data_IF_802284740501
#
_entry.id   IF_802284740501
#
_cell.length_a   1.000
_cell.length_b   1.000
_cell.length_c   1.000
_cell.angle_alpha   90.00
_cell.angle_beta   90.00
_cell.angle_gamma   90.00
#
_symmetry.space_group_name_H-M   'P 1'
#
loop_
_entity.id
_entity.type
_entity.pdbx_description
1 polymer ?
#
# COMPACT_ATOMS: atom_id res chain seq x y z
N UNK A 1 0.50 -14.45 4.18
CA UNK A 1 -0.94 -14.17 4.86
C UNK A 1 -0.74 -15.37 5.73
N UNK A 2 -0.73 -16.59 4.93
CA UNK A 2 -0.81 -17.86 6.11
C UNK A 2 -0.80 -18.43 7.66
N UNK A 3 0.90 -17.86 7.59
CA UNK A 3 1.48 -17.51 8.68
C UNK A 3 0.97 -17.11 10.06
N UNK A 4 0.67 -15.73 9.16
CA UNK A 4 -0.42 -14.38 10.25
C UNK A 4 -1.96 -15.21 10.40
N UNK A 5 -2.21 -15.90 9.49
CA UNK A 5 -3.54 -16.02 10.29
C UNK A 5 -3.20 -17.31 10.87
N UNK A 6 -2.70 -18.28 10.89
CA UNK A 6 -2.20 -19.00 11.89
C UNK A 6 -1.64 -18.42 13.75
N UNK A 7 -1.05 -17.64 13.53
CA UNK A 7 -0.77 -16.71 14.68
C UNK A 7 -2.34 -16.22 15.00
N UNK A 8 -3.09 -15.53 14.17
CA UNK A 8 -4.28 -14.57 14.92
C UNK A 8 -4.82 -15.50 15.37
N UNK A 9 -5.53 -16.76 14.96
CA UNK A 9 -6.25 -17.88 15.18
C UNK A 9 -5.55 -18.30 16.85
N UNK A 10 -4.55 -18.49 17.01
CA UNK A 10 -3.57 -18.76 18.28
C UNK A 10 -4.06 -17.51 19.23
N UNK A 11 -3.96 -16.42 18.98
CA UNK A 11 -4.29 -15.18 19.87
C UNK A 11 -5.58 -15.18 20.04
N UNK A 12 -6.34 -14.76 18.81
CA UNK A 12 -8.30 -14.51 18.91
C UNK A 12 -8.55 -15.44 18.96
N UNK A 13 -8.87 -16.23 18.73
CA UNK A 13 -9.56 -17.60 18.79
C UNK A 13 -10.66 -17.60 19.74
N UNK A 14 -11.96 -17.67 19.40
CA UNK A 14 -13.28 -17.63 20.45
C UNK A 14 -13.75 -16.34 20.95
N UNK A 15 -12.98 -15.07 21.45
CA UNK A 15 -12.81 -14.44 21.87
C UNK A 15 -13.55 -13.06 21.19
N UNK A 16 -14.08 -12.81 19.78
CA UNK A 16 -14.56 -12.09 18.94
C UNK A 16 -16.05 -12.20 18.93
N UNK A 17 -17.12 -12.20 20.22
CA UNK A 17 -17.88 -12.51 20.69
C UNK A 17 -18.88 -11.27 21.29
N UNK A 18 -19.73 -10.50 20.97
CA UNK A 18 -20.28 -9.82 22.32
C UNK A 18 -21.94 -10.22 22.31
N UNK A 19 -22.17 -8.84 23.55
CA UNK A 19 -23.54 -8.90 23.51
C UNK A 19 -24.28 -7.86 22.95
N UNK A 20 -25.30 -7.44 22.66
CA UNK A 20 -25.97 -6.14 22.04
C UNK A 20 -25.87 -5.26 23.00
N UNK A 21 -25.91 -5.74 24.25
CA UNK A 21 -25.97 -5.02 25.60
C UNK A 21 -24.68 -5.21 25.91
N UNK A 22 -24.15 -3.65 26.22
CA UNK A 22 -22.51 -3.49 26.62
C UNK A 22 -22.56 -3.44 28.30
N UNK A 23 -23.82 -3.77 28.77
CA UNK A 23 -23.63 -4.30 30.38
C UNK A 23 -23.25 -5.33 30.60
N UNK A 24 -23.42 -6.40 29.53
CA UNK A 24 -23.61 -7.89 30.02
C UNK A 24 -22.22 -8.72 29.10
N UNK A 25 -21.26 -9.37 30.11
CA UNK A 25 -20.05 -9.23 29.14
C UNK A 25 -19.74 -11.29 29.32
N UNK A 26 -21.39 -11.96 29.79
CA UNK A 26 -21.06 -13.07 29.14
C UNK A 26 -22.31 -13.77 28.41
N UNK A 27 -22.65 -14.82 27.61
CA UNK A 27 -23.71 -15.69 27.01
C UNK A 27 -24.74 -15.72 27.89
N UNK A 28 -24.74 -15.85 29.41
CA UNK A 28 -25.58 -16.25 30.22
C UNK A 28 -26.13 -15.12 30.53
N UNK A 29 -25.73 -14.32 30.88
CA UNK A 29 -26.36 -13.14 31.23
C UNK A 29 -26.90 -12.43 29.90
N UNK A 30 -26.10 -12.44 28.66
CA UNK A 30 -27.15 -12.07 27.40
C UNK A 30 -28.95 -12.74 26.96
N UNK A 31 -29.06 -12.34 27.91
CA UNK A 31 -30.88 -12.54 27.76
C UNK A 31 -31.33 -12.06 28.15
N UNK A 32 -32.75 -11.61 27.96
CA UNK A 32 -33.48 -11.26 28.28
C UNK A 32 -33.78 -10.07 26.87
N UNK A 33 -34.22 -8.49 27.72
CA UNK A 33 -33.84 -7.36 27.08
C UNK A 33 -32.97 -6.10 27.62
N UNK A 34 -32.93 -5.20 26.61
CA UNK A 34 -32.82 -3.83 27.02
C UNK A 34 -32.99 -2.71 26.27
N UNK A 35 -32.92 -1.37 26.86
CA UNK A 35 -33.42 -0.54 26.51
C UNK A 35 -32.33 0.08 25.74
N UNK A 36 -33.07 0.13 24.52
CA UNK A 36 -31.98 0.93 23.44
C UNK A 36 -32.49 2.53 23.06
N UNK A 37 -31.06 3.18 24.19
CA UNK A 37 -31.16 4.56 24.11
C UNK A 37 -31.24 5.65 23.04
N UNK A 38 -30.27 4.86 22.02
CA UNK A 38 -30.17 5.57 20.48
C UNK A 38 -31.17 5.33 19.81
N UNK A 39 -32.15 4.43 19.92
CA UNK A 39 -32.78 4.01 19.20
C UNK A 39 -34.28 4.09 19.64
N UNK A 40 -34.66 5.06 19.82
CA UNK A 40 -36.24 5.75 20.04
C UNK A 40 -36.46 5.00 21.46
N UNK A 41 -35.79 4.72 22.02
CA UNK A 41 -35.79 4.12 24.14
C UNK A 41 -36.99 2.67 23.75
N UNK A 42 -36.81 2.01 22.33
CA UNK A 42 -37.27 0.73 22.34
C UNK A 42 -36.65 -0.25 23.08
N UNK A 43 -37.35 -1.20 23.42
CA UNK A 43 -37.14 -2.37 23.91
C UNK A 43 -36.86 -3.84 23.10
N UNK A 44 -35.52 -3.43 23.14
CA UNK A 44 -34.90 -4.69 22.39
C UNK A 44 -34.06 -5.61 22.97
N UNK A 45 -34.16 -7.24 21.96
CA UNK A 45 -33.63 -8.67 22.52
C UNK A 45 -32.55 -8.61 23.08
N UNK A 46 -32.11 -8.83 23.93
CA UNK A 46 -30.67 -9.12 23.96
C UNK A 46 -29.79 -10.47 23.37
N UNK A 47 -28.67 -10.22 22.43
CA UNK A 47 -28.38 -10.95 22.02
C UNK A 47 -26.89 -11.28 21.61
N UNK A 48 -26.16 -12.39 21.90
CA UNK A 48 -24.99 -13.23 21.69
C UNK A 48 -24.66 -13.13 20.28
N UNK A 49 -24.01 -12.28 20.03
CA UNK A 49 -23.33 -12.31 18.78
C UNK A 49 -22.09 -12.31 18.57
N UNK A 50 -21.53 -12.75 17.11
CA UNK A 50 -19.86 -13.15 16.75
C UNK A 50 -19.88 -11.99 15.51
N UNK A 51 -18.77 -11.33 16.17
CA UNK A 51 -18.35 -10.03 14.82
C UNK A 51 -17.95 -10.85 13.78
N UNK A 52 -18.13 -10.28 12.59
CA UNK A 52 -18.47 -10.40 11.13
C UNK A 52 -16.79 -10.26 10.67
N UNK A 53 -15.89 -10.12 10.93
CA UNK A 53 -14.51 -10.15 11.08
C UNK A 53 -13.83 -10.76 12.09
N UNK A 54 -13.39 -12.39 12.52
CA UNK A 54 -12.95 -13.19 13.44
C UNK A 54 -11.92 -14.19 13.03
N UNK A 55 -11.14 -14.30 13.88
CA UNK A 55 -9.89 -15.20 13.83
C UNK A 55 -10.47 -16.90 14.83
N UNK A 56 -11.78 -17.17 14.52
CA UNK A 56 -11.95 -19.01 15.09
C UNK A 56 -11.54 -19.66 14.35
N UNK A 57 -11.34 -19.61 12.69
CA UNK A 57 -10.74 -20.76 12.51
C UNK A 57 -9.63 -19.74 10.97
N UNK A 58 -9.05 -20.49 10.28
CA UNK A 58 -8.13 -20.37 9.63
C UNK A 58 -8.82 -19.75 7.88
N UNK A 59 -9.72 -20.06 7.88
CA UNK A 59 -10.31 -19.74 6.87
C UNK A 59 -11.04 -17.94 6.65
N UNK A 60 -11.14 -17.93 8.11
CA UNK A 60 -12.04 -16.31 8.31
C UNK A 60 -10.89 -16.03 8.87
N UNK A 61 -9.89 -16.27 9.52
CA UNK A 61 -9.01 -15.46 9.76
C UNK A 61 -7.97 -14.90 8.40
N UNK A 62 -7.86 -15.74 7.37
CA UNK A 62 -7.61 -14.95 5.86
C UNK A 62 -8.28 -14.27 5.52
N UNK A 63 -9.82 -14.52 5.90
CA UNK A 63 -10.71 -13.03 5.04
C UNK A 63 -10.72 -11.82 5.57
N UNK A 64 -10.54 -12.10 7.39
CA UNK A 64 -10.28 -10.49 8.25
C UNK A 64 -8.41 -10.28 7.91
N UNK A 65 -8.08 -11.01 7.92
CA UNK A 65 -6.61 -10.39 7.23
C UNK A 65 -6.56 -9.99 5.28
N UNK A 66 -7.62 -10.44 5.00
CA UNK A 66 -7.06 -10.15 3.34
C UNK A 66 -7.88 -8.48 3.89
N UNK A 67 -9.14 -8.36 4.24
CA UNK A 67 -9.65 -7.07 4.32
C UNK A 67 -9.20 -5.99 5.36
N UNK A 68 -8.47 -6.57 6.23
CA UNK A 68 -7.05 -5.54 6.90
C UNK A 68 -5.78 -5.39 5.53
N UNK A 69 -5.51 -6.09 5.33
CA UNK A 69 -4.65 -5.68 3.65
C UNK A 69 -5.10 -4.78 2.79
N UNK A 70 -6.72 -4.42 2.28
CA UNK A 70 -7.21 -3.68 1.63
C UNK A 70 -7.01 -2.26 2.00
N UNK A 71 -6.84 -1.83 3.32
CA UNK A 71 -7.12 -1.18 4.38
C UNK A 71 -8.60 -0.49 4.84
N UNK A 72 -9.22 -1.17 4.71
CA UNK A 72 -10.85 -0.80 4.75
C UNK A 72 -11.31 -1.59 6.23
N UNK A 73 -12.03 -1.03 7.12
CA UNK A 73 -12.09 -1.94 8.02
C UNK A 73 -11.13 -1.98 9.21
N UNK A 74 -9.82 -2.08 8.80
CA UNK A 74 -8.68 -2.35 9.58
C UNK A 74 -8.89 -2.04 11.04
N UNK A 75 -9.39 -0.54 10.87
CA UNK A 75 -9.71 0.23 12.66
C UNK A 75 -10.20 -0.27 13.70
N UNK A 76 -11.58 -0.74 12.98
CA UNK A 76 -12.94 -1.74 13.09
C UNK A 76 -12.07 -2.42 14.08
N UNK A 77 -11.85 -3.53 13.52
CA UNK A 77 -10.89 -5.17 13.25
C UNK A 77 -9.75 -4.85 14.52
N UNK A 78 -9.23 -3.47 14.76
CA UNK A 78 -7.88 -3.59 15.40
C UNK A 78 -8.79 -3.14 16.85
N UNK A 79 -9.72 -2.42 17.04
CA UNK A 79 -10.34 -2.18 18.15
C UNK A 79 -11.24 -3.31 19.07
N UNK A 80 -11.35 -4.37 18.13
CA UNK A 80 -12.44 -5.69 18.64
C UNK A 80 -11.35 -6.26 18.82
N UNK A 81 -10.15 -5.87 18.37
CA UNK A 81 -8.98 -7.16 18.79
C UNK A 81 -7.90 -6.16 20.11
N UNK A 82 -8.15 -5.15 20.43
CA UNK A 82 -7.79 -4.56 21.98
C UNK A 82 -9.14 -4.83 22.57
N UNK A 83 -10.26 -4.78 22.28
CA UNK A 83 -11.39 -4.97 23.57
C UNK A 83 -11.07 -6.66 23.95
N UNK A 84 -10.62 -7.50 23.32
CA UNK A 84 -10.63 -9.25 23.28
C UNK A 84 -10.41 -9.75 25.29
N UNK A 85 -11.38 -9.87 25.68
CA UNK A 85 -10.80 -10.62 27.07
C UNK A 85 -10.53 -11.98 26.90
N UNK A 86 -11.31 -12.48 27.17
CA UNK A 86 -10.96 -14.56 27.32
C UNK A 86 -12.27 -14.91 26.54
N UNK A 87 -11.63 -16.26 26.23
CA UNK A 87 -12.57 -16.64 25.69
C UNK A 87 -14.27 -16.93 26.69
N UNK A 88 -15.50 -16.94 25.32
CA UNK A 88 -16.76 -16.80 26.29
C UNK A 88 -16.65 -15.94 26.64
N UNK A 89 -16.30 -14.59 26.77
CA UNK A 89 -16.54 -13.03 27.24
C UNK A 89 -16.15 -12.05 26.44
N UNK A 90 -17.13 -11.22 26.50
CA UNK A 90 -17.35 -10.00 25.74
C UNK A 90 -16.09 -8.93 25.75
N UNK A 91 -16.98 -7.76 24.97
CA UNK A 91 -15.40 -7.13 24.79
C UNK A 91 -15.39 -6.01 26.04
N UNK A 92 -14.02 -5.92 26.53
CA UNK A 92 -13.91 -5.25 27.53
C UNK A 92 -12.70 -3.58 27.06
N UNK A 93 -13.05 -2.40 27.47
CA UNK A 93 -12.54 -1.43 26.55
C UNK A 93 -11.14 -1.17 26.69
N UNK A 94 -9.92 -1.61 26.17
CA UNK A 94 -9.13 -1.10 26.13
C UNK A 94 -8.17 -2.58 27.10
N UNK A 95 -8.74 -3.41 26.93
CA UNK A 95 -8.36 -4.75 27.79
C UNK A 95 -6.87 -5.30 27.52
N UNK A 96 -6.55 -5.64 26.15
CA UNK A 96 -5.26 -5.58 25.80
C UNK A 96 -4.80 -4.45 24.61
N UNK A 97 -4.45 -3.73 24.76
CA UNK A 97 -3.46 -2.59 24.29
C UNK A 97 -2.62 -3.55 23.59
N UNK A 98 -1.93 -4.69 23.92
CA UNK A 98 -0.24 -5.14 23.95
C UNK A 98 -0.81 -5.66 21.98
N UNK A 99 -1.82 -6.62 21.89
CA UNK A 99 -2.73 -7.10 20.68
C UNK A 99 -2.40 -6.17 19.54
N UNK A 100 -2.42 -5.05 19.59
CA UNK A 100 -2.10 -3.89 18.35
C UNK A 100 -1.02 -3.74 17.62
N UNK A 101 0.07 -4.39 18.42
CA UNK A 101 1.63 -4.93 18.16
C UNK A 101 1.62 -5.55 16.85
N UNK A 102 0.80 -6.96 16.99
CA UNK A 102 0.09 -7.63 15.66
C UNK A 102 -0.06 -6.92 14.16
N UNK A 103 -1.09 -5.99 14.48
CA UNK A 103 -1.27 -5.14 13.55
C UNK A 103 0.27 -4.24 12.77
N UNK A 104 0.52 -3.95 13.85
CA UNK A 104 1.90 -3.18 12.94
C UNK A 104 2.66 -3.96 12.80
N UNK A 105 3.55 -5.00 13.00
CA UNK A 105 3.86 -6.08 12.22
C UNK A 105 3.14 -6.01 11.17
N UNK A 106 2.26 -6.72 11.32
CA UNK A 106 1.43 -7.20 10.09
C UNK A 106 1.57 -5.93 8.82
N UNK A 107 1.12 -4.57 9.11
CA UNK A 107 1.22 -3.77 7.99
C UNK A 107 2.66 -3.26 7.55
N UNK A 108 4.00 -3.35 8.18
CA UNK A 108 4.90 -3.32 7.72
C UNK A 108 5.56 -4.53 6.73
N UNK A 109 5.13 -5.67 7.63
CA UNK A 109 5.83 -6.64 7.05
C UNK A 109 5.04 -7.17 5.89
N UNK A 110 4.15 -7.63 5.83
CA UNK A 110 3.04 -7.74 4.38
C UNK A 110 3.10 -6.99 3.02
N UNK A 111 2.83 -6.03 3.18
CA UNK A 111 3.20 -4.56 2.13
C UNK A 111 4.62 -4.92 1.63
N UNK A 112 5.44 -4.59 2.42
CA UNK A 112 7.11 -4.89 2.32
C UNK A 112 7.71 -6.42 1.45
N UNK A 113 7.03 -7.29 1.63
CA UNK A 113 7.11 -8.26 0.64
C UNK A 113 6.06 -8.73 0.01
N UNK A 114 4.67 -7.92 0.07
CA UNK A 114 4.28 -8.30 -1.17
C UNK A 114 3.92 -7.15 -2.53
N UNK A 115 4.62 -5.72 -1.95
CA UNK A 115 4.68 -4.68 -3.04
C UNK A 115 6.74 -5.17 -3.70
N UNK A 116 7.63 -5.73 -3.25
CA UNK A 116 8.92 -6.58 -3.42
C UNK A 116 8.86 -7.28 -4.08
N UNK A 117 7.45 -8.26 -3.96
CA UNK A 117 7.80 -9.67 -4.74
C UNK A 117 6.92 -9.28 -6.08
N UNK A 118 5.66 -8.51 -5.43
CA UNK A 118 5.09 -7.48 -6.84
C UNK A 118 5.60 -7.28 -8.13
N UNK A 119 6.55 -5.87 -7.54
CA UNK A 119 7.60 -5.22 -8.46
C UNK A 119 8.06 -5.57 -9.08
N UNK A 120 8.53 -6.89 -8.48
CA UNK A 120 9.77 -8.36 -9.46
C UNK A 120 8.64 -8.71 -10.38
N UNK A 121 8.10 -9.22 -9.94
CA UNK A 121 7.20 -10.01 -11.20
C UNK A 121 6.95 -9.25 -11.85
N UNK A 122 6.37 -8.17 -11.88
CA UNK A 122 5.85 -7.13 -13.24
C UNK A 122 7.25 -6.57 -13.84
N UNK A 123 8.41 -6.67 -13.27
CA UNK A 123 9.29 -6.26 -13.77
C UNK A 123 10.32 -7.43 -15.05
N UNK A 124 9.76 -8.61 -14.29
CA UNK A 124 10.40 -9.92 -15.14
C UNK A 124 9.38 -10.31 -16.29
N UNK A 125 8.04 -9.80 -16.06
CA UNK A 125 7.18 -9.72 -17.26
C UNK A 125 7.24 -9.10 -18.31
N UNK A 126 7.88 -7.61 -17.87
CA UNK A 126 7.75 -6.38 -19.08
C UNK A 126 9.04 -6.94 -19.61
N UNK A 127 10.07 -7.45 -19.09
CA UNK A 127 11.69 -7.90 -19.91
C UNK A 127 11.01 -9.32 -20.48
N UNK A 128 10.51 -10.32 -20.01
CA UNK A 128 10.45 -11.01 -21.06
C UNK A 128 9.18 -10.98 -22.24
N UNK A 129 8.67 -9.73 -22.40
CA UNK A 129 7.70 -8.79 -23.21
C UNK A 129 8.60 -8.16 -24.62
N UNK A 130 9.06 -7.68 -23.45
CA UNK A 130 9.76 -6.52 -24.31
C UNK A 130 11.06 -7.78 -25.06
N UNK A 131 11.86 -8.60 -24.59
CA UNK A 131 12.50 -9.52 -25.32
C UNK A 131 12.14 -10.37 -26.30
N UNK A 132 10.93 -11.04 -26.17
CA UNK A 132 9.70 -11.80 -27.29
C UNK A 132 9.58 -10.84 -28.59
N UNK A 133 9.07 -9.34 -28.20
CA UNK A 133 9.02 -8.27 -28.96
C UNK A 133 10.61 -7.85 -29.78
N UNK A 134 11.53 -8.40 -29.77
CA UNK A 134 13.25 -8.03 -30.37
C UNK A 134 13.31 -9.78 -30.76
N UNK A 135 12.90 -10.70 -30.41
CA UNK A 135 13.33 -11.95 -31.16
C UNK A 135 12.87 -11.95 -32.42
N UNK A 136 11.40 -11.86 -33.31
CA UNK A 136 11.52 -11.44 -34.27
C UNK A 136 12.45 -11.01 -35.11
N UNK A 137 13.40 -9.72 -34.45
CA UNK A 137 14.85 -8.80 -34.93
C UNK A 137 15.94 -9.99 -35.67
N UNK A 138 16.16 -9.87 -36.59
CA UNK A 138 17.71 -10.46 -36.65
C UNK A 138 19.16 -9.88 -36.26
N UNK A 139 18.54 -8.90 -35.64
CA UNK A 139 19.76 -7.83 -35.26
C UNK A 139 20.05 -7.65 -33.39
N UNK A 140 21.14 -7.61 -32.76
CA UNK A 140 21.01 -7.50 -31.85
C UNK A 140 20.59 -5.85 -31.11
N UNK A 141 20.46 -5.71 -30.24
CA UNK A 141 19.09 -4.33 -29.42
C UNK A 141 20.63 -3.10 -29.78
N UNK A 142 21.97 -3.14 -29.57
CA UNK A 142 23.01 -2.28 -29.77
C UNK A 142 22.57 -1.79 -31.25
N UNK A 143 22.81 -3.34 -32.41
CA UNK A 143 22.53 -2.42 -33.83
C UNK A 143 21.71 -2.04 -34.42
N UNK A 144 20.27 -2.57 -33.68
CA UNK A 144 19.39 -1.96 -33.99
C UNK A 144 19.17 -0.18 -33.60
N UNK A 145 19.51 -0.55 -32.57
CA UNK A 145 19.42 1.72 -31.83
C UNK A 145 20.73 2.05 -32.54
N UNK A 146 21.54 1.50 -33.17
CA UNK A 146 22.62 2.61 -33.85
C UNK A 146 22.10 2.81 -35.05
N UNK A 147 21.56 1.84 -36.01
CA UNK A 147 21.06 2.31 -37.42
C UNK A 147 20.02 2.80 -37.30
N UNK A 148 18.51 3.13 -36.22
CA UNK A 148 17.86 3.98 -35.85
C UNK A 148 18.27 5.45 -35.61
N UNK A 149 19.53 5.34 -35.11
CA UNK A 149 20.09 6.43 -34.91
C UNK A 149 20.74 7.19 -35.65
N UNK A 150 21.24 6.68 -36.84
CA UNK A 150 21.79 6.99 -37.85
C UNK A 150 21.05 7.46 -39.27
N UNK A 151 19.46 6.56 -39.45
CA UNK A 151 18.73 7.08 -40.11
C UNK A 151 18.09 7.96 -39.41
N UNK A 152 17.73 8.41 -38.52
CA UNK A 152 16.75 9.26 -37.72
C UNK A 152 17.50 10.83 -37.61
N UNK A 153 19.12 10.54 -37.48
CA UNK A 153 19.67 12.00 -36.57
C UNK A 153 19.49 12.94 -38.16
N UNK A 154 19.14 13.93 -37.55
CA UNK A 154 19.16 15.76 -38.24
C UNK A 154 20.21 16.33 -37.73
N UNK A 155 20.90 17.49 -38.61
CA UNK A 155 21.88 17.98 -38.37
C UNK A 155 21.52 18.91 -37.05
N UNK A 156 22.83 19.15 -36.17
CA UNK A 156 22.02 20.72 -35.12
C UNK A 156 22.40 21.67 -35.91
N UNK A 157 21.77 22.76 -36.38
CA UNK A 157 21.74 23.72 -36.93
C UNK A 157 22.13 24.50 -35.26
N UNK A 158 23.50 25.28 -35.91
CA UNK A 158 23.84 26.01 -34.94
C UNK A 158 23.70 27.45 -35.53
N UNK A 159 22.95 28.40 -35.55
CA UNK A 159 23.37 29.71 -36.25
C UNK A 159 24.08 30.90 -35.83
N UNK A 160 25.35 30.15 -36.61
CA UNK A 160 26.29 31.01 -36.59
C UNK A 160 26.53 32.92 -37.37
N UNK A 161 27.25 33.88 -36.94
CA UNK A 161 27.43 35.00 -37.87
C UNK A 161 28.20 34.82 -38.88
N UNK A 162 27.81 35.11 -40.22
CA UNK A 162 28.72 34.81 -41.30
C UNK A 162 29.66 35.49 -40.94
N UNK A 163 29.65 36.96 -40.90
CA UNK A 163 31.22 38.13 -40.41
C UNK A 163 31.52 38.19 -39.05
N UNK A 164 32.55 37.24 -39.25
CA UNK A 164 33.84 37.34 -37.95
C UNK A 164 34.50 38.81 -37.11
N UNK A 165 34.02 39.94 -38.15
CA UNK A 165 34.60 40.97 -37.85
C UNK A 165 33.40 42.03 -36.95
N UNK A 166 31.92 41.43 -37.15
CA UNK A 166 30.88 42.26 -37.06
C UNK A 166 31.14 42.01 -35.16
N UNK A 167 30.73 43.05 -34.65
CA UNK A 167 30.14 43.16 -32.83
C UNK A 167 29.65 42.04 -32.86
N UNK A 168 28.09 41.48 -33.55
CA UNK A 168 27.08 40.47 -33.51
C UNK A 168 28.13 38.96 -33.40
N UNK A 169 28.88 38.95 -33.87
CA UNK A 169 30.01 37.59 -33.78
C UNK A 169 30.60 37.63 -32.24
N UNK A 170 31.41 38.34 -31.46
CA UNK A 170 32.18 38.96 -30.61
C UNK A 170 30.81 38.50 -29.52
N UNK A 171 29.40 39.14 -29.70
CA UNK A 171 28.46 38.95 -28.66
C UNK A 171 28.13 37.68 -28.87
N UNK A 172 27.68 36.80 -29.95
CA UNK A 172 27.48 35.37 -30.15
C UNK A 172 28.30 34.68 -29.73
N UNK A 173 29.96 34.76 -29.77
CA UNK A 173 31.04 34.44 -29.02
C UNK A 173 30.83 34.32 -27.34
N UNK A 174 30.22 35.18 -27.17
CA UNK A 174 30.21 35.71 -25.19
C UNK A 174 29.06 34.30 -25.21
N UNK A 175 28.45 34.78 -25.36
CA UNK A 175 26.20 33.92 -25.03
C UNK A 175 27.03 32.74 -25.29
N UNK A 176 27.60 31.61 -26.34
CA UNK A 176 27.87 30.86 -26.32
C UNK A 176 28.88 30.31 -25.00
N UNK A 177 29.70 30.97 -24.84
CA UNK A 177 31.00 30.67 -23.93
C UNK A 177 30.20 29.84 -22.83
N UNK A 178 30.96 29.11 -21.82
CA UNK A 178 30.82 28.84 -20.93
C UNK A 178 30.76 29.62 -19.54
N UNK A 179 31.66 30.68 -19.47
CA UNK A 179 31.69 31.52 -18.40
C UNK A 179 30.07 32.37 -18.81
N UNK A 180 29.56 32.57 -19.90
CA UNK A 180 27.93 33.11 -19.85
C UNK A 180 27.27 32.06 -19.51
N UNK A 181 27.16 30.97 -19.18
CA UNK A 181 26.39 29.68 -19.18
C UNK A 181 26.60 29.97 -17.46
N UNK A 182 27.43 29.94 -16.98
CA UNK A 182 28.03 30.00 -15.33
C UNK A 182 27.84 31.13 -14.68
N UNK A 183 27.67 32.49 -15.31
CA UNK A 183 26.93 33.61 -14.89
C UNK A 183 25.49 33.57 -14.44
N UNK A 184 24.92 33.23 -15.67
CA UNK A 184 23.00 33.02 -15.84
C UNK A 184 22.92 32.08 -14.89
N UNK A 185 23.39 30.57 -14.44
CA UNK A 185 23.55 29.71 -13.17
C UNK A 185 23.38 30.63 -12.22
N UNK A 186 24.84 31.41 -12.12
CA UNK A 186 24.60 31.73 -10.27
C UNK A 186 23.66 33.03 -10.12
N UNK A 187 23.26 33.51 -10.85
CA UNK A 187 22.32 34.85 -11.15
C UNK A 187 20.76 34.24 -10.36
N UNK A 188 20.53 32.77 -11.29
CA UNK A 188 19.14 32.28 -10.80
C UNK A 188 19.16 31.69 -9.80
N UNK A 189 20.37 31.17 -9.19
CA UNK A 189 20.52 30.36 -8.06
C UNK A 189 20.66 31.28 -6.58
#
# INVERSE_FOLDING_TARGET
MFIFAVIAVQLFKGKFYYCTDSSKDTENECKGYYIDYDKDKKKEKREWKRRDFHYDNIIWALLTLFTVSTGEGWPQVLQHSVDVTEEDRGPSQGNRMEMSIFYVIYFVVFPFFFVNIFVALIIITFQEQGDKMMEECSLEKNERACIDFAISAKPLTRYMPQNRQTLQYRLWHFVVSPVYEYTILTMIA
#
